data_IF_884287322228
#
_entry.id   IF_884287322228
#
_cell.length_a   1.000
_cell.length_b   1.000
_cell.length_c   1.000
_cell.angle_alpha   90.00
_cell.angle_beta   90.00
_cell.angle_gamma   90.00
#
_symmetry.space_group_name_H-M   'P 1'
#
loop_
_entity.id
_entity.type
_entity.pdbx_description
1 polymer ?
#
# COMPACT_ATOMS: atom_id res chain seq x y z
N UNK A 1 6.27 -16.13 15.19
CA UNK A 1 5.25 -14.96 14.84
C UNK A 1 4.23 -16.00 13.77
N UNK A 2 2.69 -15.13 14.32
CA UNK A 2 1.51 -15.83 13.26
C UNK A 2 1.16 -14.90 12.29
N UNK A 3 1.59 -15.25 11.35
CA UNK A 3 1.43 -14.50 9.53
C UNK A 3 0.76 -15.02 8.44
N UNK A 4 0.27 -13.65 7.99
CA UNK A 4 -0.81 -14.29 7.19
C UNK A 4 -0.85 -13.23 6.17
N UNK A 5 -0.74 -13.93 4.85
CA UNK A 5 -0.50 -13.64 3.65
C UNK A 5 -2.57 -13.04 2.94
N UNK A 6 -2.36 -11.99 2.30
CA UNK A 6 -3.87 -11.96 1.95
C UNK A 6 -3.75 -11.62 0.77
N UNK A 7 -4.36 -11.41 -0.31
CA UNK A 7 -3.87 -11.43 -2.03
C UNK A 7 -5.23 -10.18 -2.57
N UNK A 8 -5.23 -9.65 -2.93
CA UNK A 8 -6.33 -9.06 -3.70
C UNK A 8 -7.36 -8.91 -2.57
N UNK A 9 -7.74 -8.41 -1.76
CA UNK A 9 -8.76 -8.78 -0.10
C UNK A 9 -9.14 -7.33 0.27
N UNK A 10 -9.67 -6.91 0.79
CA UNK A 10 -9.96 -5.68 2.02
C UNK A 10 -9.62 -5.38 3.21
N UNK A 11 -8.64 -4.68 3.49
CA UNK A 11 -8.15 -4.30 4.46
C UNK A 11 -8.87 -4.54 5.68
N UNK A 12 -9.03 -5.31 6.67
CA UNK A 12 -10.09 -5.53 7.81
C UNK A 12 -10.40 -4.48 8.43
N UNK A 13 -11.34 -4.26 9.42
CA UNK A 13 -11.61 -2.96 10.20
C UNK A 13 -11.56 -1.82 9.46
N UNK A 14 -11.60 -1.23 8.50
CA UNK A 14 -11.68 -0.31 8.06
C UNK A 14 -13.30 0.21 7.38
N UNK A 15 -13.73 0.87 8.18
CA UNK A 15 -15.40 1.74 7.77
C UNK A 15 -14.98 2.28 6.19
N UNK A 16 -14.33 2.44 5.71
CA UNK A 16 -14.26 3.29 4.75
C UNK A 16 -14.24 2.84 3.22
N UNK A 17 -14.64 3.50 2.13
CA UNK A 17 -14.27 3.11 0.67
C UNK A 17 -13.57 1.74 0.64
N UNK A 18 -13.38 0.72 0.27
CA UNK A 18 -13.16 -1.02 0.65
C UNK A 18 -11.11 -0.78 -0.21
N UNK A 19 -10.57 -0.72 1.35
CA UNK A 19 -9.07 -0.33 0.69
C UNK A 19 -8.80 -2.25 -0.10
N UNK A 20 -8.39 -1.99 -1.44
CA UNK A 20 -7.69 -3.62 -1.65
C UNK A 20 -6.26 -3.56 -1.96
N UNK A 21 -5.38 -3.39 -1.47
CA UNK A 21 -4.10 -3.42 -2.45
C UNK A 21 -4.10 -5.06 -2.46
N UNK A 22 -2.95 -4.87 -3.56
CA UNK A 22 -2.63 -6.56 -3.94
C UNK A 22 -1.98 -7.52 -3.00
N UNK A 23 -1.29 -7.06 -2.45
CA UNK A 23 -0.70 -7.96 -1.16
C UNK A 23 -1.02 -7.14 -0.03
N UNK A 24 -1.53 -7.86 1.18
CA UNK A 24 -0.88 -7.75 2.37
C UNK A 24 -0.55 -8.93 3.56
N UNK A 25 0.94 -8.24 4.14
CA UNK A 25 1.00 -9.67 5.18
C UNK A 25 0.72 -8.66 6.56
N UNK A 26 0.15 -10.05 7.11
CA UNK A 26 -0.65 -9.23 8.66
C UNK A 26 0.22 -10.28 9.50
N UNK A 27 1.09 -9.76 10.18
CA UNK A 27 1.60 -9.96 11.65
C UNK A 27 0.75 -10.28 12.81
N UNK A 28 -0.03 -11.08 13.18
CA UNK A 28 -1.01 -10.84 14.27
C UNK A 28 -0.35 -11.10 15.50
N UNK A 29 0.50 -12.00 15.62
CA UNK A 29 2.05 -11.52 17.08
C UNK A 29 1.90 -10.15 17.21
N UNK A 30 2.63 -9.31 16.40
CA UNK A 30 3.31 -8.09 16.44
C UNK A 30 2.13 -7.18 16.04
N UNK A 31 0.84 -7.43 15.42
CA UNK A 31 0.01 -6.36 14.86
C UNK A 31 0.54 -5.25 14.01
N UNK A 32 1.61 -5.74 13.35
CA UNK A 32 1.98 -4.93 12.21
C UNK A 32 1.50 -4.90 10.92
N UNK A 33 1.36 -4.68 9.76
CA UNK A 33 0.81 -4.62 8.44
C UNK A 33 1.95 -4.54 7.65
N UNK A 34 2.20 -4.72 6.51
CA UNK A 34 2.76 -4.44 5.54
C UNK A 34 1.46 -4.85 4.27
N UNK A 35 1.40 -3.75 3.52
CA UNK A 35 0.79 -3.19 2.57
C UNK A 35 1.25 -2.80 1.02
N UNK A 36 1.42 -3.80 -0.11
CA UNK A 36 2.05 -3.42 -1.21
C UNK A 36 0.96 -3.71 -2.26
N UNK A 37 1.09 -2.48 -2.91
CA UNK A 37 0.73 -2.43 -4.52
C UNK A 37 1.65 -2.61 -5.44
N UNK A 38 1.37 -3.16 -6.76
CA UNK A 38 2.37 -2.95 -7.63
C UNK A 38 2.17 -1.63 -8.50
N UNK A 39 2.88 -0.94 -8.82
CA UNK A 39 2.76 -0.27 -9.82
C UNK A 39 3.58 -0.17 -11.67
N UNK A 40 3.08 -0.84 -12.69
CA UNK A 40 4.09 -0.45 -13.70
C UNK A 40 3.58 0.28 -14.55
N UNK A 41 4.36 1.45 -14.71
CA UNK A 41 4.75 2.34 -15.77
C UNK A 41 5.56 2.24 -16.86
N UNK A 42 4.49 2.63 -18.07
CA UNK A 42 5.35 2.39 -19.42
C UNK A 42 6.02 3.57 -20.43
N UNK A 43 6.21 4.97 -19.55
CA UNK A 43 6.65 5.98 -20.06
C UNK A 43 7.91 6.15 -20.49
N UNK A 44 8.62 7.11 -21.10
CA UNK A 44 10.11 6.92 -21.25
C UNK A 44 10.72 7.39 -20.67
N UNK A 45 11.20 7.99 -19.53
CA UNK A 45 11.49 8.71 -18.37
C UNK A 45 12.58 9.61 -19.04
N UNK A 46 11.85 10.74 -19.78
CA UNK A 46 12.60 12.07 -20.70
C UNK A 46 14.00 12.38 -19.85
N UNK A 47 13.81 12.59 -18.51
CA UNK A 47 14.58 13.12 -17.32
C UNK A 47 14.72 12.17 -16.67
N UNK A 48 16.34 12.34 -15.91
CA UNK A 48 16.68 11.53 -14.71
C UNK A 48 15.89 11.51 -13.53
N UNK A 49 15.72 12.49 -13.39
CA UNK A 49 14.58 13.01 -12.09
C UNK A 49 14.09 12.31 -11.74
N UNK A 50 14.01 11.76 -10.40
CA UNK A 50 13.03 10.36 -10.07
C UNK A 50 11.85 11.03 -9.41
N UNK A 51 11.75 12.38 -8.69
CA UNK A 51 10.67 13.04 -8.50
C UNK A 51 9.59 13.20 -9.68
N UNK A 52 10.00 13.27 -10.76
CA UNK A 52 9.07 13.91 -11.77
C UNK A 52 8.45 12.26 -12.70
N UNK A 53 8.91 11.77 -12.26
CA UNK A 53 8.81 10.04 -12.41
C UNK A 53 7.08 9.44 -12.40
N UNK A 54 6.27 9.16 -13.34
CA UNK A 54 5.12 8.44 -13.39
C UNK A 54 5.30 7.60 -12.42
N UNK A 55 6.27 6.59 -11.95
CA UNK A 55 6.67 5.89 -10.80
C UNK A 55 6.16 6.79 -8.96
N UNK A 56 7.06 7.41 -9.45
CA UNK A 56 7.23 8.75 -7.91
C UNK A 56 5.75 9.24 -7.72
N UNK A 57 4.99 9.74 -8.65
CA UNK A 57 3.66 9.82 -8.92
C UNK A 57 2.62 8.93 -8.16
N UNK A 58 2.85 7.87 -8.61
CA UNK A 58 1.84 6.73 -8.60
C UNK A 58 2.06 6.00 -6.62
N UNK A 59 3.52 6.12 -6.87
CA UNK A 59 3.87 6.04 -5.28
C UNK A 59 3.52 6.96 -3.97
N UNK A 60 3.60 8.42 -4.24
CA UNK A 60 2.78 9.35 -3.89
C UNK A 60 1.68 9.25 -3.32
N UNK A 61 0.94 8.91 -4.87
CA UNK A 61 -0.76 8.52 -4.56
C UNK A 61 -1.46 7.13 -3.58
N UNK A 62 -0.52 6.32 -3.69
CA UNK A 62 -0.60 5.40 -3.13
C UNK A 62 -0.51 5.14 -2.03
N UNK A 63 0.76 5.96 -1.62
CA UNK A 63 1.00 6.49 0.12
C UNK A 63 0.18 7.19 0.92
N UNK A 64 -0.66 8.12 -0.24
CA UNK A 64 -1.96 8.99 0.36
C UNK A 64 -2.84 8.54 0.37
N UNK A 65 -3.40 7.11 -0.39
CA UNK A 65 -4.30 6.26 -0.19
C UNK A 65 -5.02 5.30 0.96
N UNK A 66 -2.92 4.71 1.31
CA UNK A 66 -3.39 3.92 2.55
C UNK A 66 -2.58 4.67 3.55
N UNK A 67 -2.31 6.03 3.67
CA UNK A 67 -2.01 6.93 4.83
C UNK A 67 -2.92 6.44 6.33
N UNK A 68 -4.48 6.64 5.75
CA UNK A 68 -5.79 6.31 6.35
C UNK A 68 -5.04 5.09 7.55
N UNK A 69 -4.65 3.75 6.84
CA UNK A 69 -4.66 2.30 7.44
C UNK A 69 -3.68 2.57 8.81
N UNK A 70 -2.70 3.40 8.77
CA UNK A 70 -1.91 3.39 9.81
C UNK A 70 -2.32 3.62 10.90
N UNK A 71 -2.91 4.88 10.85
CA UNK A 71 -4.11 5.73 12.21
C UNK A 71 -4.90 4.40 13.01
N UNK A 72 -5.39 3.08 11.98
CA UNK A 72 -6.18 2.22 12.61
C UNK A 72 -5.65 1.52 13.07
N UNK A 73 -4.33 0.96 12.77
CA UNK A 73 -3.77 0.16 13.67
C UNK A 73 -2.90 0.55 15.47
N UNK A 74 -2.96 1.57 14.97
CA UNK A 74 -2.50 2.89 16.37
C UNK A 74 -3.62 2.42 17.72
N UNK A 75 -4.22 2.25 17.16
CA UNK A 75 -5.96 2.17 18.10
C UNK A 75 -5.36 0.81 18.28
#
# INVERSE_FOLDING_TARGET
DRVELRVNQTVPSLAGPALRPDLQLFNHTKKTVAVVDLAVAFEEQANDDPESSALARIAAHKRAKYAGIKRHFER
#
